data_IF_852816900691
#
_entry.id   IF_852816900691
#
_cell.length_a   1.000
_cell.length_b   1.000
_cell.length_c   1.000
_cell.angle_alpha   90.00
_cell.angle_beta   90.00
_cell.angle_gamma   90.00
#
_symmetry.space_group_name_H-M   'P 1'
#
loop_
_entity.id
_entity.type
_entity.pdbx_description
1 polymer ?
#
# COMPACT_ATOMS: atom_id res chain seq x y z
N UNK A 1 -28.06 -41.74 48.60
CA UNK A 1 -26.66 -42.36 48.44
C UNK A 1 -27.00 -41.60 47.08
N UNK A 2 -25.71 -40.46 47.35
CA UNK A 2 -25.27 -39.54 46.21
C UNK A 2 -24.46 -39.91 44.49
N UNK A 3 -24.75 -39.20 43.71
CA UNK A 3 -23.60 -39.13 42.67
C UNK A 3 -23.58 -37.93 42.17
N UNK A 4 -22.28 -37.69 42.21
CA UNK A 4 -21.60 -36.16 42.21
C UNK A 4 -21.70 -35.76 40.73
N UNK A 5 -21.80 -34.56 40.50
CA UNK A 5 -21.77 -34.20 39.15
C UNK A 5 -19.95 -33.63 38.92
N UNK A 6 -20.19 -34.30 38.13
CA UNK A 6 -18.61 -33.55 37.28
C UNK A 6 -18.97 -32.49 36.34
N UNK A 7 -19.00 -31.37 36.58
CA UNK A 7 -18.61 -30.28 35.89
C UNK A 7 -17.21 -30.14 34.77
N UNK A 8 -17.30 -30.32 33.69
CA UNK A 8 -16.22 -30.05 33.37
C UNK A 8 -16.00 -28.67 32.19
N UNK A 9 -15.16 -28.40 33.13
CA UNK A 9 -14.47 -26.92 32.59
C UNK A 9 -13.55 -27.10 31.54
N UNK A 10 -14.33 -26.97 30.43
CA UNK A 10 -13.67 -27.32 28.79
C UNK A 10 -14.10 -26.09 28.00
N UNK A 11 -13.81 -24.96 28.89
CA UNK A 11 -14.48 -23.87 27.94
C UNK A 11 -13.22 -22.13 27.78
N UNK A 12 -12.19 -22.52 28.41
CA UNK A 12 -11.38 -21.16 28.78
C UNK A 12 -10.22 -21.03 27.75
N UNK A 13 -9.56 -22.27 27.08
CA UNK A 13 -8.26 -22.64 26.44
C UNK A 13 -8.27 -21.98 24.62
N UNK A 14 -9.05 -21.98 24.36
CA UNK A 14 -8.98 -21.32 22.87
C UNK A 14 -9.23 -19.81 23.16
N UNK A 15 -9.34 -19.31 24.15
CA UNK A 15 -9.42 -17.52 24.00
C UNK A 15 -8.03 -16.80 24.20
N UNK A 16 -7.67 -17.56 24.89
CA UNK A 16 -5.86 -17.24 25.74
C UNK A 16 -5.49 -17.51 24.37
N UNK A 17 -5.16 -18.20 23.85
CA UNK A 17 -4.35 -18.84 22.65
C UNK A 17 -3.72 -17.00 21.67
N UNK A 18 -5.36 -16.27 20.98
CA UNK A 18 -5.10 -15.53 20.71
C UNK A 18 -4.87 -13.62 21.13
N UNK A 19 -4.76 -14.05 22.19
CA UNK A 19 -4.06 -12.86 23.12
C UNK A 19 -2.63 -12.59 22.80
N UNK A 20 -1.28 -13.41 22.12
CA UNK A 20 0.28 -13.47 22.39
C UNK A 20 0.33 -13.09 21.08
N UNK A 21 -0.49 -13.27 19.90
CA UNK A 21 0.08 -12.72 18.44
C UNK A 21 0.30 -11.22 18.02
N UNK A 22 1.45 -10.82 17.84
CA UNK A 22 1.70 -9.82 17.45
C UNK A 22 0.48 -9.42 16.31
N UNK A 23 0.25 -8.31 16.10
CA UNK A 23 -0.63 -7.83 14.78
C UNK A 23 0.11 -7.91 13.60
N UNK A 24 -0.04 -8.65 12.74
CA UNK A 24 0.62 -8.98 11.36
C UNK A 24 -0.12 -8.01 10.38
N UNK A 25 1.06 -7.18 9.67
CA UNK A 25 0.76 -6.07 8.44
C UNK A 25 1.45 -6.34 7.14
N UNK A 26 0.12 -6.74 6.65
CA UNK A 26 0.73 -6.67 5.00
C UNK A 26 0.80 -5.11 4.67
N UNK A 27 2.50 -4.73 4.01
CA UNK A 27 2.38 -3.44 3.03
C UNK A 27 2.49 -4.02 1.46
N UNK A 28 1.22 -3.92 0.61
CA UNK A 28 1.03 -4.55 -0.86
C UNK A 28 1.43 -3.84 -1.63
N UNK A 29 1.57 -3.20 -2.61
CA UNK A 29 2.35 -2.32 -3.57
C UNK A 29 2.75 -2.47 -4.94
N UNK A 30 2.03 -2.05 -5.57
CA UNK A 30 2.95 -1.68 -7.31
C UNK A 30 4.00 -0.11 -7.07
N UNK A 31 4.51 0.26 -7.21
CA UNK A 31 5.59 1.22 -7.14
C UNK A 31 6.54 1.14 -9.12
N UNK A 32 6.45 2.38 -9.47
CA UNK A 32 7.14 2.70 -10.99
C UNK A 32 8.30 3.49 -10.20
N UNK A 33 8.00 4.43 -9.47
CA UNK A 33 9.08 5.59 -9.28
C UNK A 33 9.54 5.59 -7.66
N UNK A 34 9.32 4.37 -6.88
CA UNK A 34 9.63 3.95 -5.88
C UNK A 34 8.61 5.01 -4.90
N UNK A 35 8.02 5.97 -5.14
CA UNK A 35 6.96 7.03 -4.45
C UNK A 35 6.13 6.40 -3.49
N UNK A 36 5.12 4.92 -3.84
CA UNK A 36 4.55 4.29 -3.23
C UNK A 36 4.91 3.27 -1.87
N UNK A 37 6.51 2.71 -2.06
CA UNK A 37 6.79 2.09 -1.07
C UNK A 37 7.78 3.12 -0.38
N UNK A 38 8.26 4.36 -0.43
CA UNK A 38 8.52 5.00 0.70
C UNK A 38 7.44 5.53 1.32
N UNK A 39 6.40 5.90 1.04
CA UNK A 39 4.89 5.82 2.02
C UNK A 39 4.91 4.68 2.78
N UNK A 40 4.31 3.64 1.75
CA UNK A 40 4.12 2.48 2.88
C UNK A 40 5.50 1.67 3.38
N UNK A 41 6.50 2.28 3.73
CA UNK A 41 7.87 2.12 4.56
C UNK A 41 7.54 2.72 5.74
N UNK A 42 7.37 4.13 5.47
CA UNK A 42 7.06 4.99 6.68
C UNK A 42 6.06 4.94 7.63
N UNK A 43 4.69 4.19 6.98
CA UNK A 43 3.72 3.51 7.24
C UNK A 43 4.16 2.20 8.27
N UNK A 44 4.79 1.09 7.63
CA UNK A 44 5.58 0.30 8.06
C UNK A 44 6.50 0.24 9.43
N UNK A 45 7.11 1.80 9.55
CA UNK A 45 8.25 2.18 10.58
C UNK A 45 6.94 2.26 12.03
N UNK A 46 6.42 3.25 11.17
CA UNK A 46 5.10 3.47 12.65
C UNK A 46 4.48 2.60 12.83
N UNK A 47 3.64 0.90 12.31
CA UNK A 47 3.25 -0.42 12.94
C UNK A 47 4.45 -0.90 13.84
N UNK A 48 5.35 -0.87 13.15
CA UNK A 48 6.77 -1.56 13.69
C UNK A 48 6.71 -1.10 15.74
N UNK A 49 7.01 0.09 15.97
CA UNK A 49 6.83 1.17 16.40
C UNK A 49 5.74 0.86 17.78
N UNK A 50 4.82 0.07 17.17
CA UNK A 50 3.62 -0.25 17.70
C UNK A 50 3.29 -1.36 18.41
N UNK A 51 4.44 -2.16 17.90
CA UNK A 51 4.89 -3.74 18.17
C UNK A 51 4.19 -4.75 16.97
N UNK A 52 3.94 -4.48 15.88
CA UNK A 52 3.44 -4.94 14.76
C UNK A 52 4.17 -6.00 13.94
N UNK A 53 4.11 -6.89 13.44
CA UNK A 53 4.53 -7.77 12.29
C UNK A 53 4.61 -6.67 11.04
N UNK A 54 5.62 -6.57 10.42
CA UNK A 54 5.05 -6.13 9.08
C UNK A 54 6.03 -6.80 8.11
N UNK A 55 5.33 -7.20 6.62
CA UNK A 55 5.39 -7.71 5.79
C UNK A 55 4.92 -6.83 4.49
N UNK A 56 6.17 -7.20 3.51
CA UNK A 56 5.80 -6.03 2.42
C UNK A 56 5.91 -7.33 1.36
N UNK A 57 4.86 -6.97 0.26
CA UNK A 57 4.97 -7.74 -1.28
C UNK A 57 5.15 -6.27 -1.94
N UNK A 58 5.43 -7.01 -2.65
CA UNK A 58 5.16 -5.90 -4.29
C UNK A 58 4.76 -6.71 -5.53
N UNK A 59 3.60 -5.77 -6.07
CA UNK A 59 3.33 -6.45 -7.26
C UNK A 59 4.30 -6.31 -8.46
N UNK A 60 4.74 -7.18 -8.99
CA UNK A 60 5.59 -7.08 -10.37
C UNK A 60 4.78 -7.03 -11.71
N UNK A 61 4.94 -6.01 -12.70
CA UNK A 61 4.08 -6.05 -13.42
C UNK A 61 5.41 -6.79 -14.92
N UNK A 62 4.21 -7.86 -15.23
CA UNK A 62 5.29 -8.87 -16.40
C UNK A 62 4.60 -8.60 -18.13
N UNK A 63 3.19 -7.93 -17.85
CA UNK A 63 2.22 -8.22 -19.16
C UNK A 63 3.30 -7.28 -20.06
N UNK A 64 3.63 -8.19 -21.30
CA UNK A 64 4.82 -8.14 -22.33
C UNK A 64 4.16 -6.72 -23.27
N UNK A 65 2.99 -6.11 -23.57
CA UNK A 65 2.80 -5.33 -23.97
C UNK A 65 2.84 -3.83 -23.64
N UNK A 66 3.50 -4.42 -22.28
CA UNK A 66 3.42 -2.75 -21.58
C UNK A 66 4.99 -2.92 -20.82
N UNK A 67 5.25 -4.66 -19.73
CA UNK A 67 6.02 -4.06 -18.79
C UNK A 67 7.71 -3.88 -19.55
N UNK A 68 8.09 -3.98 -20.54
CA UNK A 68 9.42 -3.65 -20.72
C UNK A 68 9.39 -2.04 -20.90
N UNK A 69 8.37 -1.16 -21.12
CA UNK A 69 8.71 0.59 -20.87
C UNK A 69 8.37 0.59 -19.47
N UNK A 70 7.95 -0.33 -18.88
CA UNK A 70 7.81 0.65 -17.09
C UNK A 70 8.31 -0.74 -15.97
N UNK A 71 9.61 -1.52 -16.22
CA UNK A 71 10.38 -2.10 -16.06
C UNK A 71 11.58 -1.25 -15.85
N UNK A 72 11.75 0.02 -16.26
CA UNK A 72 12.74 0.64 -15.88
C UNK A 72 12.95 1.73 -15.51
N UNK A 73 13.21 2.36 -14.33
CA UNK A 73 13.06 4.00 -14.12
C UNK A 73 14.77 4.44 -14.35
N UNK A 74 14.60 6.00 -15.34
CA UNK A 74 13.99 6.56 -15.73
C UNK A 74 13.66 6.14 -17.12
N UNK A 75 12.40 6.38 -17.37
CA UNK A 75 11.96 6.29 -18.81
C UNK A 75 12.69 7.02 -19.88
N UNK A 76 12.50 5.71 -21.04
CA UNK A 76 13.65 6.40 -22.31
C UNK A 76 12.63 7.46 -23.29
N UNK A 77 11.34 7.26 -23.40
CA UNK A 77 10.23 8.08 -23.97
C UNK A 77 8.88 8.12 -23.28
N UNK A 78 9.35 9.88 -22.17
CA UNK A 78 8.17 10.01 -21.33
C UNK A 78 6.75 9.56 -22.02
N UNK A 79 6.46 10.79 -23.06
CA UNK A 79 5.21 11.15 -23.56
C UNK A 79 4.66 9.15 -24.32
N UNK A 80 5.80 8.61 -25.03
CA UNK A 80 5.10 7.87 -26.35
C UNK A 80 4.73 6.80 -25.25
N UNK A 81 5.54 6.33 -24.32
CA UNK A 81 5.57 5.41 -23.17
C UNK A 81 4.14 5.19 -22.39
N UNK A 82 4.15 6.40 -21.97
CA UNK A 82 2.67 6.42 -21.35
C UNK A 82 1.54 6.73 -21.54
N UNK A 83 1.62 7.57 -22.98
CA UNK A 83 0.16 6.99 -23.95
C UNK A 83 0.02 5.87 -24.31
N UNK A 84 0.93 4.97 -24.75
CA UNK A 84 1.03 3.76 -25.47
C UNK A 84 0.20 2.55 -24.38
N UNK A 85 0.01 3.03 -22.96
CA UNK A 85 -1.04 2.49 -21.98
C UNK A 85 -2.56 3.12 -21.75
N UNK A 86 -2.71 4.04 -22.47
CA UNK A 86 -3.73 4.84 -22.36
C UNK A 86 -5.14 4.29 -22.97
N UNK A 87 -5.01 4.15 -23.52
CA UNK A 87 -6.40 3.11 -24.41
C UNK A 87 -6.98 1.98 -23.45
N UNK A 88 -5.86 1.15 -23.03
CA UNK A 88 -5.98 -0.22 -21.86
C UNK A 88 -6.90 0.60 -20.74
N UNK A 89 -5.50 1.68 -20.33
CA UNK A 89 -6.30 2.49 -18.88
C UNK A 89 -7.66 3.02 -18.38
N UNK A 90 -7.60 3.41 -19.56
CA UNK A 90 -9.31 3.91 -20.06
C UNK A 90 -10.20 2.60 -20.25
N UNK A 91 -9.95 1.55 -20.75
CA UNK A 91 -11.03 0.64 -20.56
C UNK A 91 -10.68 -0.48 -19.75
N UNK A 92 -9.93 -0.11 -18.41
CA UNK A 92 -10.02 -0.82 -17.41
C UNK A 92 -9.25 -2.08 -17.63
N UNK A 93 -8.86 -2.13 -18.77
CA UNK A 93 -8.19 -3.49 -18.83
C UNK A 93 -7.18 -3.90 -17.71
N UNK A 94 -6.96 -5.41 -17.08
CA UNK A 94 -5.68 -5.72 -16.66
C UNK A 94 -4.92 -6.19 -17.65
N UNK A 95 -3.69 -6.73 -16.71
CA UNK A 95 -2.48 -7.05 -17.13
C UNK A 95 -2.03 -7.99 -16.77
N UNK A 96 -0.93 -8.63 -17.31
CA UNK A 96 -0.12 -9.90 -16.54
C UNK A 96 0.80 -9.26 -15.35
N UNK A 97 0.76 -9.93 -14.24
CA UNK A 97 1.55 -9.44 -12.82
C UNK A 97 1.81 -11.11 -12.35
N UNK A 98 2.78 -10.95 -11.63
CA UNK A 98 3.45 -11.85 -10.38
C UNK A 98 3.39 -11.13 -9.25
N UNK A 99 3.16 -12.01 -8.51
CA UNK A 99 3.14 -11.77 -7.14
C UNK A 99 3.28 -12.24 -6.16
N UNK A 100 4.25 -11.87 -4.63
CA UNK A 100 5.67 -12.64 -4.18
C UNK A 100 4.53 -14.32 -3.40
N UNK A 101 4.98 -15.18 -3.64
CA UNK A 101 4.28 -16.72 -3.04
C UNK A 101 4.08 -16.14 -1.72
N UNK A 102 4.55 -15.18 -0.49
CA UNK A 102 3.88 -15.34 0.64
C UNK A 102 2.93 -15.05 0.82
N UNK A 103 2.42 -14.08 0.02
CA UNK A 103 0.83 -13.58 -0.08
C UNK A 103 0.07 -14.58 0.56
N UNK A 104 0.20 -15.66 0.41
CA UNK A 104 -1.30 -16.25 0.89
C UNK A 104 -0.37 -17.26 2.49
N UNK A 105 0.54 -17.32 2.54
CA UNK A 105 1.11 -18.00 3.87
C UNK A 105 0.81 -17.69 4.88
N UNK A 106 0.32 -16.49 5.06
CA UNK A 106 0.33 -15.50 6.77
C UNK A 106 -0.73 -15.53 6.62
N UNK A 107 -1.26 -14.99 8.19
CA UNK A 107 -2.85 -14.53 8.64
C UNK A 107 -2.79 -13.04 8.79
N UNK A 108 -2.41 -12.16 8.13
CA UNK A 108 -2.82 -10.58 8.36
C UNK A 108 -4.18 -9.89 8.85
N UNK A 109 -3.60 -9.34 9.96
CA UNK A 109 -4.85 -8.76 10.40
C UNK A 109 -5.37 -7.03 9.92
N UNK A 110 -4.35 -6.98 9.22
CA UNK A 110 -4.39 -5.46 7.94
C UNK A 110 -3.84 -5.60 7.14
N UNK A 111 -4.07 -4.75 5.80
CA UNK A 111 -3.88 -5.02 4.70
C UNK A 111 -3.67 -3.66 4.07
N UNK A 112 -2.27 -3.04 4.15
CA UNK A 112 -1.76 -1.84 3.49
C UNK A 112 -1.80 -1.46 1.85
N UNK A 113 -2.68 -1.09 1.23
CA UNK A 113 -2.73 -1.07 -0.10
C UNK A 113 -1.62 0.13 -0.70
N UNK A 114 -0.85 0.09 -1.13
CA UNK A 114 -0.05 1.36 -1.68
C UNK A 114 -0.39 1.28 -3.24
N UNK A 115 -0.81 2.39 -3.83
CA UNK A 115 -1.70 2.73 -5.15
C UNK A 115 -1.28 3.62 -5.64
N UNK A 116 -0.25 4.09 -6.67
CA UNK A 116 0.07 4.57 -7.72
C UNK A 116 -1.00 5.20 -8.55
N UNK A 117 -1.47 6.56 -8.92
CA UNK A 117 -2.58 6.53 -9.93
C UNK A 117 -1.67 6.87 -11.34
N UNK A 118 -2.50 5.71 -12.35
CA UNK A 118 -2.05 5.82 -13.69
C UNK A 118 -3.39 6.46 -14.28
N UNK A 119 -3.03 7.69 -14.63
CA UNK A 119 -4.43 8.70 -15.18
C UNK A 119 -5.35 9.02 -14.00
N UNK A 120 -6.27 8.51 -14.36
CA UNK A 120 -7.14 8.72 -13.43
C UNK A 120 -7.50 7.98 -12.88
N UNK A 121 -6.84 6.85 -12.46
CA UNK A 121 -7.31 5.92 -11.69
C UNK A 121 -6.24 5.24 -10.90
N UNK A 122 -6.41 3.78 -10.32
CA UNK A 122 -5.65 2.84 -10.10
C UNK A 122 -4.30 2.58 -11.42
N UNK A 123 -3.71 2.08 -11.44
CA UNK A 123 -2.79 1.54 -11.89
C UNK A 123 -2.75 0.29 -12.55
N UNK A 124 -2.83 -0.06 -13.86
CA UNK A 124 -3.09 -1.52 -14.03
C UNK A 124 -2.42 -2.59 -13.68
N UNK A 125 -1.23 -2.90 -13.05
CA UNK A 125 -0.87 -3.85 -11.92
C UNK A 125 -1.73 -3.49 -10.67
N UNK A 126 -1.45 -2.99 -10.01
CA UNK A 126 -2.43 -2.64 -8.76
C UNK A 126 -4.12 -3.47 -9.36
N UNK A 127 -4.85 -2.54 -10.34
CA UNK A 127 -6.21 -3.63 -10.43
C UNK A 127 -5.83 -4.73 -11.15
N UNK A 128 -5.11 -5.34 -11.53
CA UNK A 128 -4.94 -6.53 -12.16
C UNK A 128 -4.98 -7.96 -11.03
N UNK A 129 -4.44 -6.89 -9.98
CA UNK A 129 -3.85 -7.35 -8.72
C UNK A 129 -5.78 -7.68 -7.73
N UNK A 130 -6.02 -6.74 -7.91
CA UNK A 130 -7.55 -6.76 -6.90
C UNK A 130 -8.34 -6.92 -7.55
N UNK A 131 -8.09 -7.70 -9.42
CA UNK A 131 -9.59 -8.43 -9.65
C UNK A 131 -8.70 -9.96 -9.36
N UNK A 132 -7.89 -10.45 -8.96
CA UNK A 132 -7.35 -11.51 -9.45
C UNK A 132 -7.77 -12.95 -7.61
N UNK A 133 -7.80 -13.87 -8.35
CA UNK A 133 -8.61 -14.69 -6.76
C UNK A 133 -7.54 -15.04 -5.79
N UNK A 134 -6.01 -14.66 -6.07
CA UNK A 134 -5.29 -14.08 -4.69
C UNK A 134 -5.72 -12.65 -4.12
N UNK A 135 -6.13 -11.99 -4.88
CA UNK A 135 -6.62 -10.92 -3.78
C UNK A 135 -7.80 -11.46 -2.73
N UNK A 136 -8.66 -11.85 -3.26
CA UNK A 136 -9.52 -12.73 -2.90
C UNK A 136 -9.19 -13.52 -1.18
N UNK A 137 -8.38 -14.64 -1.83
CA UNK A 137 -7.74 -15.55 -0.79
C UNK A 137 -6.95 -14.64 0.41
N UNK A 138 -6.42 -12.90 0.19
CA UNK A 138 -5.65 -12.29 1.01
C UNK A 138 -6.24 -11.59 1.64
N UNK A 139 -7.68 -10.62 0.96
CA UNK A 139 -8.83 -9.66 1.43
C UNK A 139 -9.78 -9.77 1.88
N UNK A 140 -10.20 -11.59 2.26
CA UNK A 140 -12.02 -12.08 2.42
C UNK A 140 -11.93 -11.93 4.03
N UNK A 141 -12.69 -11.33 4.26
CA UNK A 141 -12.77 -10.80 6.23
C UNK A 141 -11.75 -10.09 6.80
N UNK A 142 -10.51 -9.44 5.86
CA UNK A 142 -9.93 -8.76 6.89
C UNK A 142 -9.77 -7.20 6.53
N UNK A 143 -9.63 -6.66 7.23
CA UNK A 143 -9.14 -5.04 6.76
C UNK A 143 -8.03 -4.69 6.20
N UNK A 144 -8.60 -3.49 5.30
CA UNK A 144 -7.93 -2.90 4.81
C UNK A 144 -7.33 -1.16 4.83
N UNK A 145 -6.25 -1.33 4.87
CA UNK A 145 -6.40 0.86 4.14
C UNK A 145 -5.11 0.87 3.19
N UNK A 146 -6.05 1.98 2.50
CA UNK A 146 -5.88 2.47 1.22
C UNK A 146 -4.42 4.02 1.20
N UNK A 147 -3.35 3.62 1.02
CA UNK A 147 -2.15 4.88 0.25
C UNK A 147 -2.02 5.20 -0.66
N UNK A 148 -2.87 6.32 -1.49
CA UNK A 148 -2.53 6.43 -2.45
C UNK A 148 -1.58 8.02 -2.68
N UNK A 149 -0.88 7.64 -3.79
CA UNK A 149 0.14 8.70 -4.64
C UNK A 149 -0.07 8.73 -5.64
N UNK A 150 -0.47 9.87 -5.65
CA UNK A 150 -1.12 10.43 -7.24
C UNK A 150 -0.55 11.99 -6.99
N UNK A 151 -0.31 12.34 -9.05
CA UNK A 151 -0.37 14.15 -8.79
C UNK A 151 -2.19 14.38 -9.11
N UNK A 152 -3.09 14.01 -9.49
CA UNK A 152 -4.54 14.39 -9.26
C UNK A 152 -5.40 13.21 -9.50
N UNK A 153 -6.25 13.08 -9.28
CA UNK A 153 -7.63 12.41 -9.48
C UNK A 153 -6.97 11.18 -8.33
N UNK A 154 -6.66 11.51 -6.64
CA UNK A 154 -6.88 10.83 -5.75
C UNK A 154 -7.98 10.05 -5.09
N UNK A 155 -9.03 10.53 -5.40
CA UNK A 155 -10.43 10.54 -5.04
C UNK A 155 -10.88 9.38 -5.71
N UNK A 156 -10.81 9.57 -7.38
CA UNK A 156 -11.22 8.28 -8.44
C UNK A 156 -10.07 7.38 -7.73
N UNK A 157 -8.89 6.94 -7.51
CA UNK A 157 -7.82 5.94 -7.57
C UNK A 157 -8.36 5.27 -6.15
N UNK A 158 -8.53 6.30 -4.83
CA UNK A 158 -9.28 5.17 -3.89
C UNK A 158 -10.40 5.09 -3.65
N UNK A 159 -11.03 5.57 -4.61
CA UNK A 159 -12.78 4.41 -5.03
C UNK A 159 -12.44 3.35 -5.92
N UNK A 160 -11.63 3.24 -6.49
CA UNK A 160 -11.47 2.03 -7.29
C UNK A 160 -10.69 1.20 -6.24
N UNK A 161 -9.47 1.50 -5.62
CA UNK A 161 -8.97 0.87 -4.67
C UNK A 161 -9.83 0.13 -3.90
N UNK A 162 -10.66 0.81 -3.07
CA UNK A 162 -12.10 0.50 -2.08
C UNK A 162 -12.65 -0.51 -2.50
N UNK A 163 -13.38 -0.22 -3.87
CA UNK A 163 -14.68 -1.04 -4.38
C UNK A 163 -14.21 -2.07 -4.85
N UNK A 164 -12.91 -2.12 -5.46
CA UNK A 164 -12.16 -3.30 -5.65
C UNK A 164 -11.81 -4.87 -4.65
N UNK A 165 -10.96 -3.91 -3.15
CA UNK A 165 -10.86 -4.56 -2.13
C UNK A 165 -12.15 -5.21 -1.10
N UNK A 166 -13.28 -4.35 -1.45
CA UNK A 166 -14.46 -4.91 -0.87
C UNK A 166 -15.32 -5.44 -1.70
N UNK A 167 -15.20 -5.97 -3.05
CA UNK A 167 -15.62 -6.80 -3.88
C UNK A 167 -14.76 -8.08 -3.54
N UNK A 168 -13.79 -7.56 -2.62
CA UNK A 168 -12.54 -9.25 -2.83
C UNK A 168 -13.17 -9.93 -1.51
N UNK A 169 -14.08 -9.24 -0.55
CA UNK A 169 -14.41 -9.33 0.76
C UNK A 169 -13.56 -8.79 1.53
N UNK A 170 -12.61 -7.52 1.32
CA UNK A 170 -12.02 -7.22 2.20
C UNK A 170 -12.91 -6.07 2.99
N UNK A 171 -12.50 -5.88 4.46
CA UNK A 171 -13.33 -4.46 5.07
C UNK A 171 -12.55 -2.94 4.68
N UNK A 172 -12.54 -2.03 4.29
CA UNK A 172 -12.20 -0.79 4.36
C UNK A 172 -12.20 -0.35 5.38
N UNK A 173 -10.81 0.48 5.89
CA UNK A 173 -10.97 0.84 7.17
C UNK A 173 -10.83 2.44 7.21
N UNK A 174 -9.74 2.77 6.52
CA UNK A 174 -9.38 3.98 6.17
C UNK A 174 -8.46 4.37 5.32
N UNK A 175 -8.05 5.46 4.40
CA UNK A 175 -7.00 5.74 3.33
C UNK A 175 -6.31 7.11 3.84
N UNK A 176 -5.12 7.12 3.24
CA UNK A 176 -4.47 8.62 3.45
C UNK A 176 -3.98 8.73 1.94
N UNK A 177 -4.12 10.24 1.11
CA UNK A 177 -3.40 10.23 -0.11
C UNK A 177 -2.62 11.83 -0.38
N UNK A 178 -1.69 11.74 -0.78
CA UNK A 178 -0.56 12.57 -1.12
C UNK A 178 -1.09 13.47 -2.83
N UNK A 179 -1.18 13.90 -3.17
CA UNK A 179 -1.33 14.81 -4.08
C UNK A 179 -0.04 16.14 -4.29
N UNK A 180 0.29 15.65 -5.99
CA UNK A 180 0.87 17.32 -6.11
C UNK A 180 0.00 18.96 -5.89
N UNK A 181 0.78 19.37 -5.40
CA UNK A 181 1.19 20.43 -4.65
C UNK A 181 0.91 21.64 -5.99
N UNK A 182 0.59 21.73 -7.40
CA UNK A 182 1.15 22.20 -8.20
C UNK A 182 -0.06 22.51 -9.42
N UNK A 183 -0.15 23.74 -10.45
CA UNK A 183 -1.04 23.79 -11.32
C UNK A 183 -1.23 22.67 -12.43
N UNK A 184 -1.42 22.77 -13.14
CA UNK A 184 -1.46 21.58 -13.99
C UNK A 184 -0.49 21.50 -15.47
N UNK A 185 -0.22 22.37 -15.72
CA UNK A 185 1.41 22.80 -16.50
C UNK A 185 2.73 22.27 -15.54
N UNK A 186 2.69 23.05 -14.64
CA UNK A 186 3.72 22.85 -13.71
C UNK A 186 3.39 21.36 -13.53
N UNK A 187 2.81 20.90 -12.88
CA UNK A 187 2.33 19.17 -12.88
C UNK A 187 2.81 18.34 -14.36
N UNK A 188 2.19 18.40 -15.10
CA UNK A 188 3.41 17.72 -16.29
C UNK A 188 4.25 18.14 -16.48
N UNK A 189 5.25 19.32 -16.62
CA UNK A 189 6.80 19.63 -16.53
C UNK A 189 7.00 19.42 -15.77
N UNK A 190 6.65 18.93 -14.35
CA UNK A 190 7.23 17.93 -13.13
C UNK A 190 7.36 16.27 -13.59
N UNK A 191 6.26 16.28 -14.03
CA UNK A 191 6.46 14.69 -14.34
C UNK A 191 7.00 14.21 -15.62
N UNK A 192 7.07 14.72 -16.85
CA UNK A 192 8.27 15.12 -17.94
C UNK A 192 9.56 14.90 -17.23
N UNK A 193 9.51 15.62 -16.65
CA UNK A 193 11.24 16.05 -16.36
C UNK A 193 11.40 14.83 -15.04
N UNK A 194 10.84 14.78 -14.37
CA UNK A 194 11.35 13.17 -13.18
C UNK A 194 10.97 12.10 -13.85
N UNK A 195 10.50 11.71 -14.89
CA UNK A 195 10.18 10.58 -15.81
C UNK A 195 11.22 10.32 -16.68
N UNK A 196 11.50 11.11 -17.13
CA UNK A 196 12.63 11.13 -17.78
C UNK A 196 14.13 11.12 -17.49
N UNK A 197 14.44 11.57 -16.14
CA UNK A 197 15.42 12.06 -15.79
C UNK A 197 16.01 11.30 -14.56
N UNK A 198 14.66 10.91 -13.79
CA UNK A 198 14.85 10.30 -12.41
C UNK A 198 15.39 11.10 -11.16
N UNK A 199 15.59 11.86 -11.49
CA UNK A 199 16.27 13.59 -10.76
C UNK A 199 15.22 14.49 -10.07
N UNK A 200 14.86 14.95 -9.19
CA UNK A 200 14.05 16.06 -8.91
C UNK A 200 14.93 17.09 -9.33
N UNK A 201 13.83 18.10 -10.48
CA UNK A 201 14.54 19.43 -10.39
C UNK A 201 13.58 20.68 -10.04
N UNK A 202 14.16 21.62 -9.66
CA UNK A 202 13.37 22.66 -9.14
C UNK A 202 12.87 23.60 -10.75
N UNK A 203 13.79 23.38 -11.78
CA UNK A 203 13.61 24.27 -13.09
C UNK A 203 13.49 23.70 -14.18
N UNK A 204 12.55 22.91 -15.23
CA UNK A 204 12.14 22.40 -16.66
C UNK A 204 11.91 22.85 -17.54
N UNK A 205 12.58 23.38 -18.40
CA UNK A 205 12.64 24.66 -19.73
C UNK A 205 12.40 25.54 -19.25
N UNK A 206 12.94 26.05 -18.19
CA UNK A 206 12.90 27.53 -17.85
C UNK A 206 11.78 27.63 -16.96
N UNK A 207 10.77 26.82 -16.77
CA UNK A 207 10.07 27.10 -15.51
C UNK A 207 10.15 26.25 -14.25
N UNK A 208 9.50 27.01 -13.54
CA UNK A 208 10.04 26.60 -12.30
C UNK A 208 9.01 25.58 -11.70
N UNK A 209 9.43 24.42 -11.56
CA UNK A 209 8.40 23.02 -10.91
C UNK A 209 8.65 23.12 -9.05
N UNK A 210 7.61 22.68 -8.46
CA UNK A 210 7.20 22.22 -7.21
C UNK A 210 7.92 20.43 -7.15
N UNK A 211 8.22 20.30 -6.09
CA UNK A 211 9.00 19.25 -6.25
C UNK A 211 7.73 17.94 -6.40
N UNK A 212 8.35 17.05 -7.21
CA UNK A 212 7.62 15.56 -8.12
C UNK A 212 7.35 14.61 -6.72
N UNK A 213 8.56 14.36 -5.65
CA UNK A 213 7.98 13.18 -4.54
C UNK A 213 7.52 13.69 -3.71
N UNK A 214 7.09 12.31 -3.08
CA UNK A 214 6.72 12.75 -1.60
C UNK A 214 7.68 13.50 -0.31
N UNK A 215 7.15 14.23 -0.19
CA UNK A 215 7.92 15.39 0.70
C UNK A 215 7.85 14.30 2.10
N UNK A 216 9.23 15.16 3.24
CA UNK A 216 9.10 14.24 4.31
C UNK A 216 8.01 14.98 5.43
N UNK A 217 7.14 16.08 4.89
CA UNK A 217 6.11 16.18 5.72
C UNK A 217 5.41 15.34 5.28
N UNK A 218 4.98 15.05 4.41
CA UNK A 218 3.97 13.85 3.71
C UNK A 218 4.20 12.12 4.33
N UNK A 219 5.55 12.08 4.48
CA UNK A 219 5.68 11.16 5.26
C UNK A 219 5.55 10.83 6.80
N UNK A 220 5.90 12.14 7.17
CA UNK A 220 5.23 12.15 8.52
C UNK A 220 3.65 12.18 8.88
N UNK A 221 3.28 12.71 8.20
CA UNK A 221 1.91 12.42 7.72
C UNK A 221 1.96 11.29 7.74
N UNK A 222 1.92 10.20 6.89
CA UNK A 222 2.08 8.69 7.12
C UNK A 222 1.84 8.35 8.45
N UNK A 223 3.19 8.29 9.03
CA UNK A 223 3.13 7.81 10.41
C UNK A 223 2.37 8.12 11.40
N UNK A 224 1.94 9.32 11.39
CA UNK A 224 1.13 9.75 11.94
C UNK A 224 -0.34 8.90 11.97
N UNK A 225 -0.46 8.73 10.47
CA UNK A 225 -1.89 8.16 10.24
C UNK A 225 -1.73 6.77 10.77
N UNK A 226 -0.44 5.96 10.26
CA UNK A 226 -0.52 4.63 10.37
C UNK A 226 -0.57 3.97 12.09
N UNK A 227 0.43 5.09 13.00
CA UNK A 227 0.07 5.15 14.25
C UNK A 227 -1.43 4.83 14.87
N UNK A 228 -1.93 6.02 14.44
CA UNK A 228 -3.77 6.19 14.91
C UNK A 228 -4.26 4.81 14.68
N UNK A 229 -3.96 4.82 13.26
CA UNK A 229 -4.92 3.16 12.59
C UNK A 229 -4.32 2.21 13.32
N UNK A 230 -3.15 2.45 13.67
CA UNK A 230 -2.64 0.72 14.66
C UNK A 230 -3.32 1.02 16.14
N UNK A 231 -3.48 2.11 16.73
CA UNK A 231 -3.69 2.39 18.23
C UNK A 231 -5.50 1.80 18.19
N UNK A 232 -5.85 2.24 16.94
CA UNK A 232 -7.78 1.97 17.13
C UNK A 232 -8.15 0.65 16.54
N UNK A 233 -7.32 -0.15 15.56
CA UNK A 233 -7.26 -1.47 15.11
C UNK A 233 -7.07 -3.00 16.12
N UNK A 234 -5.76 -2.15 17.08
CA UNK A 234 -5.08 -3.12 18.26
C UNK A 234 -4.22 -2.37 19.69
N UNK A 235 -5.19 -1.20 19.59
CA UNK A 235 -4.59 -0.78 21.30
C UNK A 235 -4.71 -1.29 22.02
N UNK A 236 -5.58 -2.59 22.51
CA UNK A 236 -5.72 -3.63 23.24
C UNK A 236 -4.46 -4.54 23.26
N UNK A 237 -4.02 -4.81 21.77
CA UNK A 237 -3.25 -6.15 21.84
C UNK A 237 -1.39 -5.53 21.62
N UNK A 238 -1.15 -3.96 21.26
CA UNK A 238 -0.06 -3.77 20.74
C UNK A 238 1.08 -3.17 22.22
N UNK A 239 0.59 -3.04 23.80
CA UNK A 239 0.64 -2.28 24.58
C UNK A 239 1.96 -3.25 25.15
N UNK A 240 3.04 -3.39 24.12
CA UNK A 240 4.68 -3.28 25.31
C UNK A 240 5.42 -3.13 24.37
N UNK A 241 5.72 -2.00 24.64
CA UNK A 241 7.46 -1.87 23.84
C UNK A 241 8.56 -2.45 24.16
N UNK A 242 9.26 -2.50 23.42
CA UNK A 242 10.42 -3.85 23.53
C UNK A 242 11.05 -2.81 24.46
N UNK A 243 11.89 -3.32 25.82
CA UNK A 243 12.59 -2.84 26.69
C UNK A 243 13.95 -3.06 25.82
N UNK A 244 14.66 -1.37 26.02
CA UNK A 244 15.98 -1.23 25.22
C UNK A 244 16.96 -2.49 25.98
N UNK A 245 17.42 -3.30 24.33
CA UNK A 245 18.39 -4.04 25.27
C UNK A 245 19.30 -3.48 25.84
N UNK A 246 20.14 -3.65 27.17
CA UNK A 246 21.06 -2.91 27.75
C UNK A 246 22.31 -2.76 27.49
N UNK A 247 22.54 -1.95 27.11
CA UNK A 247 23.86 -1.99 25.84
C UNK A 247 25.37 -2.26 26.91
N UNK A 248 26.19 -3.58 26.65
CA UNK A 248 26.94 -3.90 27.37
C UNK A 248 27.95 -2.75 27.67
N UNK A 249 28.55 -2.66 28.98
CA UNK A 249 29.41 -1.98 29.23
C UNK A 249 31.03 -1.80 28.98
#
# INVERSE_FOLDING_TARGET
>A
MEAQQGDTVVTDVASEQHSERRPRVLLLYYTYTGQALKVLEAAGEAFCDRGCEVHKAEIEFTDRRFAERFSRFPMRRVWPDMLSVLPAQIRRASGEIVTPDALGNLDYDLICIGSPTWWRTASMPMRSFLKSDQARKVLTGKSFAVFVVCRRYWRENLTAVRKLGEKQGGRYVDGIHFAYPGDQLRSMLSLTSYLGTGEYRDRYLGVRIPATNVQPEQLEQTRKFASALADRLFGGRAARPRGKAPQPR
#
